data_IF_863939334918
#
_entry.id   IF_863939334918
#
_cell.length_a   1.000
_cell.length_b   1.000
_cell.length_c   1.000
_cell.angle_alpha   90.00
_cell.angle_beta   90.00
_cell.angle_gamma   90.00
#
_symmetry.space_group_name_H-M   'P 1'
#
loop_
_entity.id
_entity.type
_entity.pdbx_description
1 polymer ?
#
# COMPACT_ATOMS: atom_id res chain seq x y z
N UNK A 1 -47.06 -9.39 -23.34
CA UNK A 1 -45.92 -9.35 -23.56
C UNK A 1 -44.77 -8.46 -22.78
N UNK A 2 -45.21 -7.91 -22.09
CA UNK A 2 -44.59 -7.12 -21.05
C UNK A 2 -43.67 -7.85 -19.83
N UNK A 3 -44.84 -9.08 -19.35
CA UNK A 3 -43.90 -9.51 -18.11
C UNK A 3 -43.43 -10.57 -18.24
N UNK A 4 -43.65 -11.24 -19.95
CA UNK A 4 -42.58 -12.17 -20.52
C UNK A 4 -41.22 -11.84 -20.49
N UNK A 5 -40.70 -10.40 -21.26
CA UNK A 5 -39.54 -9.28 -21.41
C UNK A 5 -39.01 -9.48 -20.30
N UNK A 6 -39.41 -8.93 -19.04
CA UNK A 6 -38.87 -8.95 -17.25
C UNK A 6 -38.53 -10.00 -17.09
N UNK A 7 -39.35 -11.83 -17.07
CA UNK A 7 -38.97 -12.26 -16.77
C UNK A 7 -37.61 -12.84 -17.08
N UNK A 8 -37.71 -12.68 -18.68
CA UNK A 8 -35.81 -13.08 -19.46
C UNK A 8 -35.16 -12.31 -19.09
N UNK A 9 -34.88 -10.80 -18.31
CA UNK A 9 -34.24 -10.27 -18.21
C UNK A 9 -33.96 -10.59 -16.90
N UNK A 10 -34.85 -10.95 -15.96
CA UNK A 10 -34.35 -11.53 -14.46
C UNK A 10 -33.41 -12.86 -14.58
N UNK A 11 -34.03 -13.58 -15.69
CA UNK A 11 -33.34 -14.71 -15.98
C UNK A 11 -31.24 -14.84 -16.40
N UNK A 12 -31.74 -13.63 -17.09
CA UNK A 12 -30.18 -13.55 -17.53
C UNK A 12 -29.07 -13.11 -16.59
N UNK A 13 -29.88 -12.21 -15.17
CA UNK A 13 -29.33 -11.53 -14.34
C UNK A 13 -28.78 -12.98 -13.18
N UNK A 14 -29.43 -13.67 -13.33
CA UNK A 14 -29.29 -15.13 -12.40
C UNK A 14 -28.11 -15.82 -12.40
N UNK A 15 -27.36 -15.51 -13.89
CA UNK A 15 -26.42 -16.43 -14.06
C UNK A 15 -25.42 -15.51 -13.85
N UNK A 16 -25.06 -15.35 -12.46
CA UNK A 16 -23.95 -14.40 -11.65
C UNK A 16 -22.90 -15.07 -12.21
N UNK A 17 -21.63 -14.46 -12.49
CA UNK A 17 -20.57 -15.13 -12.73
C UNK A 17 -19.92 -15.95 -12.09
N UNK A 18 -20.00 -17.30 -11.62
CA UNK A 18 -19.49 -17.68 -10.51
C UNK A 18 -17.73 -17.78 -10.86
N UNK A 19 -17.13 -16.94 -10.83
CA UNK A 19 -15.62 -16.78 -11.17
C UNK A 19 -15.07 -17.39 -9.99
N UNK A 20 -14.46 -18.62 -10.16
CA UNK A 20 -13.98 -18.85 -9.06
C UNK A 20 -13.13 -18.53 -8.08
N UNK A 21 -13.14 -18.86 -7.14
CA UNK A 21 -12.92 -17.76 -5.97
C UNK A 21 -11.54 -19.31 -5.54
N UNK A 22 -10.79 -19.71 -6.65
CA UNK A 22 -10.42 -20.65 -6.34
C UNK A 22 -8.59 -19.51 -5.27
N UNK A 23 -8.13 -20.46 -4.38
CA UNK A 23 -7.34 -20.44 -3.32
C UNK A 23 -5.61 -19.91 -4.28
N UNK A 24 -6.31 -21.36 -5.64
CA UNK A 24 -5.11 -21.25 -6.57
C UNK A 24 -5.24 -21.45 -7.87
N UNK A 25 -5.16 -20.88 -8.82
CA UNK A 25 -5.39 -21.09 -10.06
C UNK A 25 -4.72 -22.36 -11.18
N UNK A 26 -5.18 -23.14 -11.01
CA UNK A 26 -4.84 -24.67 -12.16
C UNK A 26 -5.40 -24.45 -13.66
N UNK A 27 -3.63 -24.84 -14.25
CA UNK A 27 -3.98 -25.05 -15.81
C UNK A 27 -3.67 -26.32 -15.97
N UNK A 28 -4.11 -27.41 -17.37
CA UNK A 28 -3.61 -28.27 -17.70
C UNK A 28 -3.07 -28.42 -18.88
N UNK A 29 -1.70 -28.85 -18.92
CA UNK A 29 -0.65 -28.96 -19.88
C UNK A 29 -0.53 -30.02 -20.32
N UNK A 30 -0.89 -30.79 -21.42
CA UNK A 30 -0.78 -32.09 -21.61
C UNK A 30 -1.20 -33.43 -20.47
N UNK A 31 -0.23 -33.96 -20.09
CA UNK A 31 -0.08 -34.77 -18.64
C UNK A 31 -0.16 -33.80 -17.09
N UNK A 32 0.85 -32.53 -17.62
CA UNK A 32 0.80 -31.79 -15.75
C UNK A 32 -0.79 -31.30 -15.50
N UNK A 33 -0.68 -31.20 -14.69
CA UNK A 33 -1.87 -30.13 -13.86
C UNK A 33 -0.26 -28.64 -13.00
N UNK A 34 -0.90 -27.74 -13.42
CA UNK A 34 0.25 -26.62 -13.02
C UNK A 34 -1.06 -25.49 -11.97
N UNK A 35 -0.35 -25.91 -10.77
CA UNK A 35 -1.41 -25.02 -9.99
C UNK A 35 -0.20 -23.68 -9.52
N UNK A 36 -0.90 -22.41 -9.16
CA UNK A 36 -0.12 -21.53 -8.74
C UNK A 36 -1.08 -20.55 -8.13
N UNK A 37 -0.22 -19.25 -7.24
CA UNK A 37 -0.99 -18.97 -6.12
C UNK A 37 -0.13 -18.28 -5.30
N UNK A 38 -0.53 -17.69 -4.38
CA UNK A 38 -0.34 -17.12 -3.23
C UNK A 38 -0.11 -18.12 -2.35
N UNK A 39 1.27 -18.43 -1.39
CA UNK A 39 1.40 -19.05 -0.38
C UNK A 39 0.88 -18.75 1.04
N UNK A 40 0.75 -17.15 1.39
CA UNK A 40 -0.07 -17.32 2.49
C UNK A 40 -1.48 -16.05 1.94
N UNK A 41 -2.30 -16.31 2.57
CA UNK A 41 -3.61 -15.67 1.72
C UNK A 41 -4.42 -15.15 3.40
N UNK A 42 -5.33 -14.42 3.06
CA UNK A 42 -5.20 -13.61 1.92
C UNK A 42 -4.10 -12.61 1.49
N UNK A 43 -3.39 -12.94 0.58
CA UNK A 43 -1.92 -11.83 -0.17
C UNK A 43 -2.22 -10.39 0.04
N UNK A 44 -1.88 -10.03 0.97
CA UNK A 44 -1.56 -8.06 0.95
C UNK A 44 -0.11 -7.48 1.07
N UNK A 45 -0.40 -6.76 0.47
CA UNK A 45 0.72 -5.52 -0.13
C UNK A 45 1.52 -5.17 1.03
N UNK A 46 2.85 -5.02 0.61
CA UNK A 46 3.64 -4.88 1.50
C UNK A 46 4.45 -6.05 2.54
N UNK A 47 3.66 -6.71 2.23
CA UNK A 47 4.04 -8.04 3.48
C UNK A 47 4.97 -9.25 2.58
N UNK A 48 5.96 -9.73 3.28
CA UNK A 48 6.84 -11.08 2.86
C UNK A 48 5.46 -12.06 2.04
N UNK A 49 5.48 -12.52 1.05
CA UNK A 49 4.61 -13.92 0.90
C UNK A 49 5.63 -14.51 -0.03
N UNK A 50 4.75 -15.49 -0.43
CA UNK A 50 5.27 -16.41 -1.76
C UNK A 50 4.44 -16.61 -2.79
N UNK A 51 5.21 -17.11 -3.87
CA UNK A 51 4.13 -17.12 -4.97
C UNK A 51 4.85 -19.37 -5.32
N UNK A 52 3.47 -19.81 -4.59
CA UNK A 52 3.72 -21.28 -4.37
C UNK A 52 3.22 -21.73 -6.47
N UNK A 53 4.04 -22.76 -6.42
CA UNK A 53 3.23 -23.65 -7.63
C UNK A 53 3.88 -25.20 -7.01
N UNK A 54 2.12 -26.47 -7.51
CA UNK A 54 2.09 -27.21 -7.12
C UNK A 54 2.00 -27.91 -8.84
N UNK A 55 3.31 -28.62 -9.13
CA UNK A 55 3.00 -29.87 -10.44
C UNK A 55 2.54 -31.24 -10.57
N UNK A 56 1.69 -31.70 -10.55
CA UNK A 56 1.50 -32.94 -10.58
C UNK A 56 1.27 -33.67 -11.85
N UNK A 57 1.42 -34.65 -12.21
CA UNK A 57 0.57 -35.77 -12.88
C UNK A 57 0.11 -36.77 -12.70
N UNK A 58 -1.30 -36.99 -13.84
CA UNK A 58 -1.84 -38.11 -13.10
C UNK A 58 -1.42 -39.70 -12.80
N UNK A 59 -1.56 -39.91 -11.76
CA UNK A 59 -0.78 -41.48 -11.64
C UNK A 59 -1.44 -42.73 -11.90
N UNK A 60 -0.98 -44.14 -11.78
CA UNK A 60 -1.17 -44.80 -12.45
C UNK A 60 -3.17 -45.56 -12.36
N UNK A 61 -3.42 -44.98 -11.34
CA UNK A 61 -5.06 -44.87 -10.50
C UNK A 61 -5.69 -44.38 -10.76
N UNK A 62 -6.97 -44.22 -11.31
CA UNK A 62 -7.77 -43.07 -11.45
C UNK A 62 -7.70 -42.16 -9.92
N UNK A 63 -7.92 -40.65 -9.92
CA UNK A 63 -7.73 -40.24 -8.89
C UNK A 63 -6.65 -40.32 -7.92
N UNK A 64 -5.45 -40.83 -8.42
CA UNK A 64 -3.81 -40.60 -7.89
C UNK A 64 -3.02 -39.41 -8.64
N UNK A 65 -2.49 -38.61 -8.06
CA UNK A 65 -1.27 -37.69 -8.63
C UNK A 65 0.01 -37.91 -8.25
N UNK A 66 0.81 -37.83 -9.11
CA UNK A 66 1.98 -37.74 -8.69
C UNK A 66 2.81 -36.39 -8.98
N UNK A 67 3.67 -35.85 -7.83
CA UNK A 67 4.57 -34.57 -7.70
C UNK A 67 5.58 -34.82 -8.63
N UNK A 68 5.55 -33.62 -9.71
CA UNK A 68 6.93 -33.75 -10.68
C UNK A 68 8.31 -32.83 -9.29
N UNK A 69 8.98 -33.87 -9.55
CA UNK A 69 10.72 -33.05 -9.62
C UNK A 69 11.05 -32.59 -10.21
N UNK A 70 12.01 -31.25 -9.84
CA UNK A 70 13.01 -31.11 -10.89
C UNK A 70 12.10 -30.41 -12.42
N UNK A 71 10.88 -29.92 -11.50
CA UNK A 71 10.20 -29.26 -12.70
C UNK A 71 10.73 -27.87 -13.18
N UNK A 72 11.63 -27.40 -12.55
CA UNK A 72 11.60 -25.61 -12.79
C UNK A 72 13.75 -25.93 -13.40
N UNK A 73 13.92 -27.20 -13.92
CA UNK A 73 15.19 -27.23 -14.34
C UNK A 73 15.76 -26.68 -15.97
N UNK A 74 14.14 -26.68 -16.58
CA UNK A 74 14.40 -26.06 -17.59
C UNK A 74 13.20 -24.96 -17.81
N UNK A 75 12.34 -25.09 -17.09
CA UNK A 75 10.97 -24.07 -16.50
C UNK A 75 11.29 -22.65 -15.75
N UNK A 76 11.15 -21.45 -16.63
CA UNK A 76 11.40 -20.32 -16.01
C UNK A 76 9.96 -19.75 -15.59
N UNK A 77 9.74 -19.14 -14.48
CA UNK A 77 8.67 -17.99 -13.93
C UNK A 77 8.58 -17.06 -14.02
N UNK A 78 7.82 -16.01 -14.80
CA UNK A 78 8.08 -14.34 -14.52
C UNK A 78 6.66 -13.70 -13.76
N UNK A 79 6.42 -12.96 -12.99
CA UNK A 79 5.76 -12.66 -12.06
C UNK A 79 4.81 -11.34 -12.90
N UNK A 80 3.97 -10.67 -13.08
CA UNK A 80 3.84 -9.84 -14.02
C UNK A 80 2.42 -8.65 -13.03
N UNK A 81 2.69 -7.49 -13.44
CA UNK A 81 1.67 -6.64 -12.87
C UNK A 81 1.69 -5.16 -14.08
N UNK A 82 0.36 -4.87 -14.39
CA UNK A 82 0.31 -3.72 -14.91
C UNK A 82 1.77 -3.85 -15.70
N UNK A 83 1.86 -4.22 -16.43
CA UNK A 83 2.86 -4.13 -17.52
C UNK A 83 4.53 -4.32 -17.06
N UNK A 84 4.68 -4.69 -15.95
CA UNK A 84 6.28 -4.88 -14.95
C UNK A 84 6.22 -6.18 -14.75
N UNK A 85 7.43 -6.86 -15.41
CA UNK A 85 7.70 -7.96 -15.51
C UNK A 85 8.48 -8.39 -14.65
N UNK A 86 9.14 -9.36 -13.44
CA UNK A 86 10.24 -9.94 -12.71
C UNK A 86 10.38 -11.19 -12.92
N UNK A 87 11.30 -11.56 -13.38
CA UNK A 87 11.90 -13.28 -13.50
C UNK A 87 12.06 -13.50 -11.99
N UNK A 88 12.12 -14.84 -11.57
CA UNK A 88 11.14 -14.99 -9.87
C UNK A 88 12.50 -16.25 -9.76
N UNK A 89 13.17 -16.21 -8.79
CA UNK A 89 14.23 -17.55 -7.86
C UNK A 89 13.46 -18.61 -7.27
N UNK A 90 13.03 -19.37 -8.58
CA UNK A 90 12.40 -20.64 -7.64
C UNK A 90 12.90 -21.76 -6.91
N UNK A 91 12.19 -21.90 -5.74
CA UNK A 91 12.79 -23.19 -4.85
C UNK A 91 12.12 -24.22 -4.94
N UNK A 92 12.80 -25.18 -4.26
CA UNK A 92 11.98 -26.16 -4.13
C UNK A 92 11.50 -26.94 -2.78
N UNK A 93 10.36 -26.90 -2.49
CA UNK A 93 9.76 -27.32 -1.14
C UNK A 93 10.09 -29.23 -0.97
N UNK A 94 10.63 -29.41 -0.32
CA UNK A 94 10.61 -30.86 0.63
C UNK A 94 9.95 -31.93 -0.24
N UNK A 95 8.28 -31.51 -0.23
CA UNK A 95 6.94 -32.14 -0.75
C UNK A 95 7.44 -32.23 -2.42
N UNK A 96 7.35 -33.95 -2.95
CA UNK A 96 7.40 -33.89 -4.04
C UNK A 96 6.32 -32.81 -5.19
N UNK A 97 6.58 -32.07 -6.23
CA UNK A 97 5.90 -31.71 -6.96
C UNK A 97 5.56 -29.94 -6.35
N UNK A 98 6.34 -29.74 -4.89
CA UNK A 98 5.90 -28.09 -4.89
C UNK A 98 6.79 -27.07 -4.80
N UNK A 99 6.73 -25.92 -5.18
CA UNK A 99 7.93 -25.29 -5.54
C UNK A 99 7.61 -23.77 -4.70
N UNK A 100 8.19 -22.34 -4.92
CA UNK A 100 8.04 -21.67 -4.38
C UNK A 100 9.08 -20.27 -4.70
N UNK A 101 8.46 -19.13 -4.58
CA UNK A 101 9.50 -18.08 -4.59
C UNK A 101 8.98 -16.94 -3.59
N UNK A 102 10.03 -16.22 -3.08
CA UNK A 102 9.77 -15.19 -2.44
C UNK A 102 9.82 -14.29 -2.75
N UNK A 103 8.28 -13.10 -2.14
CA UNK A 103 8.52 -11.94 -2.97
C UNK A 103 7.70 -10.91 -2.27
N UNK A 104 7.40 -9.83 -2.28
CA UNK A 104 6.79 -8.61 -1.76
C UNK A 104 6.08 -8.14 -2.81
N UNK A 105 4.56 -8.28 -2.54
CA UNK A 105 3.93 -7.68 -3.46
C UNK A 105 3.39 -6.16 -3.29
N UNK A 106 4.34 -5.05 -4.08
CA UNK A 106 4.11 -3.64 -3.54
C UNK A 106 3.06 -2.79 -3.99
N UNK A 107 2.19 -3.56 -4.77
CA UNK A 107 0.72 -3.29 -5.35
C UNK A 107 -0.62 -4.06 -4.94
N UNK A 108 -1.76 -3.37 -5.25
CA UNK A 108 -2.96 -4.08 -4.84
C UNK A 108 -3.42 -4.36 -6.52
N UNK A 109 -4.51 -5.35 -6.53
CA UNK A 109 -4.59 -6.11 -7.38
C UNK A 109 -4.42 -7.15 -7.92
N UNK A 110 -4.81 -7.54 -9.60
CA UNK A 110 -4.05 -8.69 -9.58
C UNK A 110 -2.71 -8.77 -10.31
N UNK A 111 -2.42 -10.15 -10.24
CA UNK A 111 -0.87 -10.27 -10.40
C UNK A 111 -1.36 -11.57 -11.60
N UNK A 112 -0.14 -11.77 -12.47
CA UNK A 112 -0.14 -12.90 -13.47
C UNK A 112 1.05 -13.58 -13.10
N UNK A 113 1.54 -15.29 -13.47
CA UNK A 113 2.55 -15.59 -13.56
C UNK A 113 2.68 -16.45 -14.84
N UNK A 114 3.52 -16.08 -15.90
CA UNK A 114 3.93 -16.13 -17.18
C UNK A 114 5.00 -17.43 -17.12
N UNK A 115 4.51 -18.99 -17.22
CA UNK A 115 5.70 -19.86 -17.18
C UNK A 115 6.08 -20.57 -18.54
N UNK A 116 7.01 -20.41 -18.87
CA UNK A 116 7.88 -20.47 -20.00
C UNK A 116 9.73 -21.39 -20.16
N UNK A 117 9.12 -22.59 -20.87
CA UNK A 117 10.32 -23.56 -20.97
C UNK A 117 9.71 -24.95 -21.19
N UNK A 118 10.24 -26.08 -20.49
CA UNK A 118 10.04 -27.52 -20.59
C UNK A 118 9.85 -28.00 -19.54
N UNK A 119 8.79 -28.68 -19.39
CA UNK A 119 8.89 -29.91 -18.42
C UNK A 119 8.95 -31.40 -18.91
N UNK A 120 10.26 -31.81 -18.64
CA UNK A 120 10.54 -33.35 -19.21
C UNK A 120 10.25 -33.34 -20.86
N UNK A 121 10.48 -32.48 -21.66
CA UNK A 121 10.04 -32.02 -23.16
C UNK A 121 8.87 -31.59 -23.24
N UNK A 122 8.36 -31.43 -22.57
CA UNK A 122 6.83 -30.91 -22.72
C UNK A 122 6.64 -29.35 -22.61
N UNK A 123 6.62 -28.91 -23.95
CA UNK A 123 6.49 -27.31 -24.12
C UNK A 123 5.48 -26.54 -23.04
N UNK A 124 5.98 -25.73 -22.34
CA UNK A 124 4.77 -24.66 -20.95
C UNK A 124 5.31 -23.69 -21.63
N UNK A 125 4.56 -22.89 -21.94
CA UNK A 125 4.02 -21.10 -22.59
C UNK A 125 2.85 -20.84 -21.81
N UNK A 126 2.97 -20.47 -20.96
CA UNK A 126 1.28 -20.22 -20.00
C UNK A 126 1.45 -18.87 -19.33
N UNK A 127 -0.01 -18.76 -19.12
CA UNK A 127 0.15 -17.61 -18.59
C UNK A 127 -1.10 -17.93 -17.06
N UNK A 128 -0.98 -18.03 -15.94
CA UNK A 128 -2.15 -18.44 -14.97
C UNK A 128 -2.00 -16.93 -14.25
N UNK A 129 -3.34 -16.43 -13.89
CA UNK A 129 -3.96 -15.21 -12.84
C UNK A 129 -4.28 -15.64 -11.66
N UNK A 130 -3.48 -15.07 -10.65
CA UNK A 130 -3.62 -15.73 -9.54
C UNK A 130 -4.19 -14.63 -8.67
N UNK A 131 -4.49 -14.77 -7.42
CA UNK A 131 -5.60 -13.92 -6.86
C UNK A 131 -4.95 -12.87 -6.80
N UNK A 132 -6.13 -11.44 -6.63
CA UNK A 132 -5.45 -10.18 -6.28
C UNK A 132 -4.95 -9.67 -4.41
N UNK A 133 -3.90 -9.19 -5.15
CA UNK A 133 -3.46 -8.32 -3.84
C UNK A 133 -4.33 -7.61 -2.72
N UNK A 134 -4.46 -7.91 -1.79
CA UNK A 134 -5.68 -7.08 -0.88
C UNK A 134 -4.65 -6.01 -0.38
N UNK A 135 -5.19 -5.13 0.17
CA UNK A 135 -5.26 -4.02 1.42
C UNK A 135 -4.88 -5.23 2.91
N UNK A 136 -3.97 -4.06 3.82
CA UNK A 136 -3.28 -4.79 5.06
C UNK A 136 -4.95 -4.87 5.77
N UNK A 137 -5.52 -3.66 5.62
CA UNK A 137 -6.89 -3.48 6.14
C UNK A 137 -7.98 -4.91 6.02
N UNK A 138 -8.04 -5.61 5.01
CA UNK A 138 -8.64 -6.90 5.31
C UNK A 138 -8.04 -7.49 6.60
N UNK A 139 -7.36 -7.37 7.24
CA UNK A 139 -6.55 -8.91 8.69
C UNK A 139 -6.62 -7.52 9.66
N UNK A 140 -7.36 -6.23 9.48
CA UNK A 140 -7.25 -5.15 10.74
C UNK A 140 -8.08 -5.94 11.72
N UNK A 141 -7.78 -5.73 13.22
CA UNK A 141 -8.48 -6.26 14.82
C UNK A 141 -8.35 -5.14 15.32
N UNK A 142 -9.22 -4.89 15.61
CA UNK A 142 -10.27 -4.32 15.45
C UNK A 142 -10.05 -3.62 14.30
N UNK A 143 -11.03 -3.33 13.48
CA UNK A 143 -11.03 -3.19 11.68
C UNK A 143 -10.89 -1.78 12.16
N UNK A 144 -9.99 -1.27 11.34
CA UNK A 144 -9.76 0.45 11.16
C UNK A 144 -10.58 0.44 9.64
N UNK A 145 -11.20 0.31 9.34
CA UNK A 145 -12.45 0.76 8.31
C UNK A 145 -13.58 1.04 9.39
N UNK A 146 -14.48 2.31 9.17
CA UNK A 146 -15.44 2.80 9.67
C UNK A 146 -15.93 3.00 10.78
N UNK A 147 -15.18 3.43 11.83
CA UNK A 147 -15.56 5.14 12.56
C UNK A 147 -14.67 6.14 12.07
N UNK A 148 -14.78 6.12 10.73
CA UNK A 148 -14.57 7.36 10.72
C UNK A 148 -14.84 9.29 11.04
N UNK A 149 -16.57 9.00 11.98
CA UNK A 149 -16.36 9.48 12.92
C UNK A 149 -15.67 10.19 13.79
N UNK A 150 -15.21 9.51 14.41
CA UNK A 150 -13.42 10.38 15.34
C UNK A 150 -12.87 10.19 14.98
N UNK A 151 -11.76 9.83 13.73
CA UNK A 151 -11.14 10.79 12.93
C UNK A 151 -11.41 12.04 12.27
N UNK A 152 -12.34 11.74 12.14
CA UNK A 152 -12.76 13.00 10.75
C UNK A 152 -13.40 14.47 11.75
N UNK A 153 -14.09 13.69 12.96
CA UNK A 153 -14.19 15.03 13.92
C UNK A 153 -13.25 15.43 14.54
N UNK A 154 -11.95 14.75 14.91
CA UNK A 154 -10.94 15.29 15.39
C UNK A 154 -9.86 16.20 14.69
N UNK A 155 -10.44 15.91 13.25
CA UNK A 155 -9.27 16.23 12.18
C UNK A 155 -10.56 17.60 12.27
N UNK A 156 -11.26 17.71 11.96
CA UNK A 156 -12.64 18.60 11.30
C UNK A 156 -12.04 20.03 12.68
N UNK A 157 -12.36 19.49 13.73
CA UNK A 157 -11.82 20.37 15.02
C UNK A 157 -10.52 20.63 14.97
N UNK A 158 -9.38 20.06 14.79
CA UNK A 158 -7.97 20.37 14.26
C UNK A 158 -7.79 21.35 13.19
N UNK A 159 -8.71 21.55 11.98
CA UNK A 159 -8.51 22.22 10.83
C UNK A 159 -9.31 23.56 10.90
N UNK A 160 -10.59 23.45 12.23
CA UNK A 160 -11.10 24.48 12.50
C UNK A 160 -10.31 25.48 13.66
N UNK A 161 -9.62 24.90 14.35
CA UNK A 161 -8.55 25.45 15.49
C UNK A 161 -7.83 26.23 14.54
N UNK A 162 -7.07 25.45 13.57
CA UNK A 162 -6.40 26.26 13.08
C UNK A 162 -6.62 27.45 12.12
N UNK A 163 -7.72 27.34 11.24
CA UNK A 163 -8.38 28.49 10.93
C UNK A 163 -8.87 29.50 11.46
N UNK A 164 -8.84 29.33 12.82
CA UNK A 164 -9.52 30.42 13.78
C UNK A 164 -7.82 30.85 14.61
N UNK A 165 -6.71 30.30 14.62
CA UNK A 165 -5.78 30.82 14.87
C UNK A 165 -5.06 31.76 13.59
N UNK A 166 -5.27 30.90 12.57
CA UNK A 166 -4.72 32.03 10.90
C UNK A 166 -5.24 33.27 11.13
N UNK A 167 -6.59 33.04 11.59
CA UNK A 167 -7.38 34.17 11.67
C UNK A 167 -7.46 35.10 12.51
N UNK A 168 -6.99 35.06 13.74
CA UNK A 168 -6.98 35.89 14.85
C UNK A 168 -5.25 35.85 14.43
N UNK A 169 -4.04 35.54 14.03
CA UNK A 169 -2.86 36.05 13.21
C UNK A 169 -3.07 37.18 12.20
N UNK A 170 -4.21 36.93 11.58
CA UNK A 170 -4.56 37.77 10.13
C UNK A 170 -5.13 38.71 10.85
N UNK A 171 -5.77 38.87 11.84
CA UNK A 171 -6.33 40.17 12.16
C UNK A 171 -6.07 41.16 13.62
N UNK A 172 -4.49 40.54 13.99
CA UNK A 172 -3.53 41.15 14.70
C UNK A 172 -4.43 40.61 16.24
N UNK A 173 -5.20 40.14 16.13
CA UNK A 173 -5.50 39.43 17.80
C UNK A 173 -5.16 38.62 18.64
N UNK A 174 -3.63 38.04 18.16
CA UNK A 174 -2.60 37.89 18.86
C UNK A 174 -1.92 39.38 19.51
N UNK A 175 -2.97 39.81 20.91
CA UNK A 175 -2.18 40.17 21.55
C UNK A 175 -0.67 39.08 22.68
N UNK A 176 0.08 39.60 21.76
CA UNK A 176 1.42 39.08 22.51
C UNK A 176 1.33 40.29 23.57
N UNK A 177 1.03 39.97 24.66
CA UNK A 177 1.51 40.94 26.01
C UNK A 177 2.94 41.35 25.76
N UNK A 178 3.33 41.85 24.60
CA UNK A 178 4.20 42.70 24.91
C UNK A 178 4.05 44.14 25.29
N UNK A 179 4.24 44.44 26.72
CA UNK A 179 4.02 45.79 27.32
C UNK A 179 5.26 46.40 25.98
N UNK A 180 4.40 46.60 24.98
CA UNK A 180 6.01 46.71 23.71
C UNK A 180 5.55 47.96 22.63
N UNK A 181 5.01 48.99 23.17
CA UNK A 181 4.50 49.95 22.67
C UNK A 181 5.09 51.33 23.54
N UNK A 182 4.40 51.88 24.67
CA UNK A 182 4.93 52.50 25.20
C UNK A 182 6.48 51.96 26.21
N UNK A 183 7.03 51.02 26.52
CA UNK A 183 7.91 50.69 27.40
C UNK A 183 9.13 50.57 26.55
N UNK A 184 9.07 50.51 24.95
CA UNK A 184 9.99 50.74 23.72
C UNK A 184 10.33 52.03 23.54
N UNK A 185 9.25 52.79 23.51
CA UNK A 185 9.72 54.61 23.65
C UNK A 185 9.89 55.21 24.80
N UNK A 186 9.89 54.68 25.64
CA UNK A 186 10.16 54.87 27.38
C UNK A 186 11.94 54.87 27.11
N UNK A 187 11.88 53.55 27.52
CA UNK A 187 13.36 52.88 27.36
C UNK A 187 14.40 54.32 26.03
N UNK A 188 13.83 54.25 24.94
CA UNK A 188 14.74 54.58 24.37
C UNK A 188 14.89 56.42 24.60
N UNK A 189 13.95 57.03 25.19
CA UNK A 189 13.61 58.01 25.36
C UNK A 189 14.51 58.52 26.29
N UNK A 190 14.68 57.77 27.52
CA UNK A 190 15.18 57.76 28.69
C UNK A 190 17.19 57.26 28.47
N UNK A 191 17.18 56.54 27.49
CA UNK A 191 18.78 56.07 27.03
C UNK A 191 19.13 57.38 26.21
N UNK A 192 18.27 58.13 25.73
CA UNK A 192 18.44 59.63 24.66
C UNK A 192 18.94 60.68 25.91
N UNK A 193 18.21 60.69 27.09
CA UNK A 193 18.49 61.99 28.33
C UNK A 193 19.95 61.16 28.69
N UNK A 194 20.24 59.99 28.80
CA UNK A 194 21.15 59.54 29.80
C UNK A 194 22.98 59.93 29.30
N UNK A 195 22.80 59.98 27.62
CA UNK A 195 23.41 60.23 26.74
C UNK A 195 23.68 61.80 26.30
N UNK A 196 22.59 62.37 26.10
CA UNK A 196 22.83 63.95 26.68
C UNK A 196 23.34 64.31 27.61
N UNK A 197 22.74 63.93 29.29
CA UNK A 197 23.82 64.07 30.12
C UNK A 197 25.31 64.04 30.41
N UNK A 198 25.49 62.95 29.92
CA UNK A 198 26.81 62.69 29.70
C UNK A 198 27.46 63.57 29.14
N UNK A 199 27.21 63.74 27.40
CA UNK A 199 27.77 64.68 26.71
C UNK A 199 28.13 66.20 27.28
N UNK A 200 26.92 66.73 28.03
CA UNK A 200 26.57 67.97 28.73
C UNK A 200 27.63 67.61 30.26
N UNK A 201 27.85 66.96 30.91
CA UNK A 201 28.88 66.38 31.95
C UNK A 201 30.38 67.23 31.47
N UNK A 202 30.79 65.77 29.70
CA UNK A 202 32.12 66.45 29.32
C UNK A 202 32.39 67.47 28.89
N UNK A 203 31.11 68.15 28.24
CA UNK A 203 31.24 69.83 28.04
C UNK A 203 31.48 70.64 29.21
N UNK A 204 31.35 70.43 30.41
CA UNK A 204 31.37 71.23 31.67
C UNK A 204 32.61 70.69 32.01
N UNK A 205 33.52 69.50 31.81
CA UNK A 205 34.57 69.18 32.37
C UNK A 205 35.77 69.91 31.80
N UNK A 206 35.79 69.86 30.06
CA UNK A 206 36.53 70.14 29.51
C UNK A 206 36.65 71.74 30.03
N UNK A 207 35.25 72.88 30.01
CA UNK A 207 35.24 74.23 30.19
C UNK A 207 35.64 74.43 30.93
N UNK A 208 35.87 73.79 32.47
CA UNK A 208 36.76 73.70 33.48
C UNK A 208 37.78 73.75 33.88
N UNK A 209 38.39 73.99 32.68
CA UNK A 209 39.87 73.93 32.45
C UNK A 209 40.38 75.50 32.17
#
# INVERSE_FOLDING_TARGET
MKIAIFGLFALLISTGMLVPSFAHTTVEVEQYKIEAGWGIEPPVVGIRNDIVFKITESGENEGTYRGITSAFQNLEATVMYGGASKNIDINSDPKPGYYFSSIIPTKTGSYLVDLQGEIRGVVVDIQIPIEDVESTAVLDFPPTNSDGSADVSALKNAISSLQQDVSKLKSGETTTTSTGGASYDFAIFALSIAAAAIILAIVALVKRK
#
